data_IF_078526944312
#
_entry.id   IF_078526944312
#
_cell.length_a   1.000
_cell.length_b   1.000
_cell.length_c   1.000
_cell.angle_alpha   90.00
_cell.angle_beta   90.00
_cell.angle_gamma   90.00
#
_symmetry.space_group_name_H-M   'P 1'
#
loop_
_entity.id
_entity.type
_entity.pdbx_description
1 polymer ?
#
# COMPACT_ATOMS: atom_id res chain seq x y z
N UNK A 1 -2.15 -1.46 19.60
CA UNK A 1 -1.90 -1.19 17.71
C UNK A 1 -2.49 -1.12 16.79
N UNK A 2 -2.32 -2.46 16.34
CA UNK A 2 -2.61 -3.22 15.06
C UNK A 2 -4.61 -3.34 14.87
N UNK A 3 -5.17 -3.47 15.99
CA UNK A 3 -6.51 -2.90 15.98
C UNK A 3 -6.85 -1.38 15.29
N UNK A 4 -6.36 -0.54 15.59
CA UNK A 4 -6.60 0.76 15.40
C UNK A 4 -6.40 1.11 14.54
N UNK A 5 -5.06 0.33 13.75
CA UNK A 5 -4.70 0.22 12.34
C UNK A 5 -5.76 -0.14 11.17
N UNK A 6 -6.12 -1.79 11.89
CA UNK A 6 -7.29 -2.92 11.12
C UNK A 6 -8.55 -1.23 11.01
N UNK A 7 -9.28 -0.70 11.81
CA UNK A 7 -10.33 0.38 11.96
C UNK A 7 -10.27 0.84 10.81
N UNK A 8 -8.89 1.65 11.21
CA UNK A 8 -8.69 3.05 10.39
C UNK A 8 -8.34 2.45 8.93
N UNK A 9 -7.74 1.48 8.36
CA UNK A 9 -7.47 0.79 6.88
C UNK A 9 -9.47 0.38 6.79
N UNK A 10 -10.06 -0.10 7.32
CA UNK A 10 -11.51 -0.63 7.36
C UNK A 10 -12.50 0.32 6.90
N UNK A 11 -12.05 2.27 7.38
CA UNK A 11 -12.66 3.12 7.09
C UNK A 11 -11.87 3.54 5.66
N UNK A 12 -11.03 3.48 5.22
CA UNK A 12 -10.08 3.98 4.00
C UNK A 12 -10.88 2.84 3.26
N UNK A 13 -10.44 1.33 3.07
CA UNK A 13 -11.77 0.64 2.53
C UNK A 13 -12.99 0.89 1.72
N UNK A 14 -14.28 1.21 2.98
CA UNK A 14 -15.19 1.31 3.00
C UNK A 14 -15.19 2.68 2.27
N UNK A 15 -14.88 3.76 2.42
CA UNK A 15 -14.78 5.06 1.53
C UNK A 15 -13.97 4.84 0.26
N UNK A 16 -13.40 4.27 0.51
CA UNK A 16 -12.34 4.00 -1.21
C UNK A 16 -13.56 2.90 -2.42
N UNK A 17 -14.23 2.13 -1.62
CA UNK A 17 -15.37 1.47 -2.53
C UNK A 17 -16.79 2.34 -2.75
N UNK A 18 -16.76 2.98 -1.89
CA UNK A 18 -18.05 3.58 -2.03
C UNK A 18 -18.17 4.60 -2.82
N UNK A 19 -17.52 5.58 -2.16
CA UNK A 19 -17.18 7.02 -2.60
C UNK A 19 -15.94 7.32 -3.29
N UNK A 20 -15.52 5.97 -3.79
CA UNK A 20 -14.18 6.51 -5.00
C UNK A 20 -13.10 7.66 -4.37
N UNK A 21 -13.44 7.82 -3.35
CA UNK A 21 -12.37 9.53 -2.76
C UNK A 21 -11.83 8.64 -0.82
N UNK A 22 -10.65 9.11 -0.46
CA UNK A 22 -10.60 9.29 0.52
C UNK A 22 -10.54 10.65 1.43
N UNK A 23 -10.90 10.74 2.56
CA UNK A 23 -10.77 11.94 3.03
C UNK A 23 -8.83 12.01 3.57
N UNK A 24 -8.37 13.05 3.45
CA UNK A 24 -6.60 12.98 3.35
C UNK A 24 -6.87 13.04 5.05
N UNK A 25 -7.36 13.41 6.08
CA UNK A 25 -6.97 12.88 7.15
C UNK A 25 -6.75 11.46 7.06
N UNK A 26 -7.36 10.85 7.01
CA UNK A 26 -7.63 9.21 7.03
C UNK A 26 -5.73 8.59 7.04
N UNK A 27 -5.67 8.74 5.67
CA UNK A 27 -4.14 8.53 5.74
C UNK A 27 -2.61 9.87 6.43
N UNK A 28 -3.54 10.61 6.86
CA UNK A 28 -2.38 11.42 7.92
C UNK A 28 -2.26 10.52 9.50
N UNK A 29 -3.44 10.16 9.69
CA UNK A 29 -3.56 9.21 10.90
C UNK A 29 -3.49 8.33 10.46
N UNK A 30 -3.39 7.55 9.63
CA UNK A 30 -2.87 5.91 9.19
C UNK A 30 -0.99 6.10 9.56
N UNK A 31 -0.52 7.22 8.87
CA UNK A 31 0.70 7.65 9.30
C UNK A 31 1.12 7.51 10.57
N UNK A 32 0.56 8.26 11.38
CA UNK A 32 1.30 8.40 12.84
C UNK A 32 0.78 7.17 13.85
N UNK A 33 -0.08 6.82 13.35
CA UNK A 33 0.21 4.67 13.76
C UNK A 33 0.96 4.27 13.30
N UNK A 34 1.51 4.72 12.04
CA UNK A 34 2.59 3.73 11.45
C UNK A 34 3.51 4.10 12.30
N UNK A 35 3.97 5.31 11.92
CA UNK A 35 5.22 5.22 13.02
C UNK A 35 5.18 5.30 14.30
N UNK A 36 3.71 5.18 14.95
CA UNK A 36 4.12 5.04 16.36
C UNK A 36 4.23 3.21 16.27
N UNK A 37 3.69 2.52 15.55
CA UNK A 37 3.52 1.14 15.58
C UNK A 37 5.19 0.80 15.15
N UNK A 38 5.79 1.59 14.43
CA UNK A 38 7.18 1.31 14.38
C UNK A 38 8.43 1.48 16.02
N UNK A 39 8.08 2.19 16.45
CA UNK A 39 8.53 2.95 17.47
C UNK A 39 8.33 2.02 18.32
N UNK A 40 6.89 1.52 18.19
CA UNK A 40 6.49 0.40 19.66
C UNK A 40 7.32 -1.04 19.44
N UNK A 41 7.46 -1.70 18.11
CA UNK A 41 7.72 -2.80 17.84
C UNK A 41 9.64 -3.01 17.67
N UNK A 42 10.30 -1.69 17.23
CA UNK A 42 11.75 -1.87 17.43
C UNK A 42 12.31 -0.92 18.42
N UNK A 43 12.03 0.12 18.97
CA UNK A 43 11.75 1.02 19.67
C UNK A 43 13.04 2.08 19.35
N UNK A 44 12.61 2.48 18.06
CA UNK A 44 13.25 3.77 17.19
C UNK A 44 12.92 3.79 15.88
N UNK A 45 12.62 4.69 15.28
CA UNK A 45 12.31 4.70 14.12
C UNK A 45 13.22 4.48 12.72
N UNK A 46 13.37 3.65 12.40
CA UNK A 46 14.37 3.03 11.24
C UNK A 46 13.97 3.89 9.73
N UNK A 47 14.35 4.85 10.10
CA UNK A 47 14.88 5.96 8.98
C UNK A 47 15.53 4.89 7.88
N UNK A 48 16.49 4.58 7.94
CA UNK A 48 16.94 3.74 6.45
C UNK A 48 15.75 2.81 5.90
N UNK A 49 14.71 1.93 6.40
CA UNK A 49 13.49 1.70 5.81
C UNK A 49 12.52 2.07 5.21
N UNK A 50 12.60 3.48 5.99
CA UNK A 50 11.56 4.66 5.76
C UNK A 50 12.10 4.91 4.10
N UNK A 51 13.24 5.32 4.34
CA UNK A 51 13.80 6.15 2.97
C UNK A 51 14.10 5.23 2.33
N UNK A 52 14.75 3.53 1.87
CA UNK A 52 14.58 2.91 0.79
C UNK A 52 12.88 2.71 0.54
N UNK A 53 11.70 2.40 1.12
CA UNK A 53 10.78 2.69 0.53
C UNK A 53 9.96 3.62 -0.22
N UNK A 54 10.46 5.18 0.60
CA UNK A 54 9.80 5.73 -0.40
C UNK A 54 10.96 6.46 -1.77
N UNK A 55 11.97 6.02 -1.98
CA UNK A 55 12.57 5.96 -2.82
C UNK A 55 12.31 5.10 -3.99
N UNK A 56 11.92 3.67 -3.02
CA UNK A 56 11.25 3.07 -4.36
C UNK A 56 9.67 3.40 -4.65
N UNK A 57 9.11 4.04 -4.08
CA UNK A 57 7.55 4.78 -4.36
C UNK A 57 7.79 5.70 -5.14
N UNK A 58 8.85 6.41 -5.21
CA UNK A 58 9.14 7.55 -5.72
C UNK A 58 9.59 7.31 -7.18
N UNK A 59 10.44 6.08 -7.73
CA UNK A 59 10.99 5.54 -8.82
C UNK A 59 9.54 5.35 -9.36
N UNK A 60 8.26 4.80 -8.60
CA UNK A 60 7.34 3.84 -9.18
C UNK A 60 6.50 4.88 -10.08
N UNK A 61 6.70 5.88 -9.19
CA UNK A 61 5.39 6.92 -9.52
C UNK A 61 6.50 7.86 -10.45
N UNK A 62 7.59 8.01 -10.46
CA UNK A 62 7.93 8.42 -11.39
C UNK A 62 8.45 7.94 -13.33
N UNK A 63 8.48 6.46 -13.06
CA UNK A 63 8.06 4.67 -14.15
C UNK A 63 7.07 5.86 -14.71
N UNK A 64 6.24 5.61 -13.74
CA UNK A 64 4.43 5.53 -14.47
C UNK A 64 4.25 7.10 -14.89
N UNK A 65 4.92 8.12 -14.57
CA UNK A 65 4.86 9.69 -15.02
C UNK A 65 5.42 9.82 -16.31
N UNK A 66 6.63 9.44 -16.47
CA UNK A 66 7.35 9.09 -17.39
C UNK A 66 6.30 8.24 -18.61
N UNK A 67 5.63 7.20 -18.62
CA UNK A 67 5.30 6.21 -18.99
C UNK A 67 3.78 6.68 -20.00
N UNK A 68 2.81 7.55 -19.10
CA UNK A 68 1.97 8.17 -19.35
C UNK A 68 2.68 9.72 -20.29
N UNK A 69 3.54 10.50 -20.18
CA UNK A 69 3.88 11.37 -20.82
C UNK A 69 4.46 11.23 -22.11
N UNK A 70 4.98 9.77 -22.31
CA UNK A 70 5.71 9.30 -23.38
C UNK A 70 4.09 8.94 -24.56
N UNK A 71 3.49 8.69 -23.64
CA UNK A 71 2.02 7.91 -24.42
C UNK A 71 1.10 8.98 -25.11
N UNK A 72 0.92 10.06 -24.45
CA UNK A 72 -0.46 11.06 -24.00
C UNK A 72 0.75 12.20 -24.97
N UNK A 73 1.61 12.46 -25.22
CA UNK A 73 2.94 13.87 -25.60
C UNK A 73 2.18 15.04 -25.39
N UNK A 74 1.94 15.33 -23.85
CA UNK A 74 1.81 16.30 -23.54
C UNK A 74 2.32 15.98 -22.11
N UNK A 75 1.85 17.26 -21.25
CA UNK A 75 2.06 17.62 -19.92
C UNK A 75 0.96 17.00 -18.86
N UNK A 76 0.88 15.78 -18.83
CA UNK A 76 0.07 15.05 -18.01
C UNK A 76 0.40 14.80 -16.50
N UNK A 77 -0.22 14.85 -15.60
CA UNK A 77 -0.19 15.00 -14.40
C UNK A 77 -0.54 14.00 -13.86
N UNK A 78 -0.04 12.30 -13.34
CA UNK A 78 -1.23 11.42 -12.78
C UNK A 78 -1.46 11.63 -11.76
N UNK A 79 -1.24 12.52 -10.74
CA UNK A 79 -1.64 12.64 -9.53
C UNK A 79 -2.76 13.08 -9.76
N UNK A 80 -3.22 13.97 -10.61
CA UNK A 80 -4.61 14.69 -10.88
C UNK A 80 -5.41 14.85 -11.87
N UNK A 81 -5.32 13.15 -12.88
CA UNK A 81 -5.98 12.61 -13.84
C UNK A 81 -6.11 11.11 -13.25
N UNK A 82 -5.60 10.53 -12.99
CA UNK A 82 -5.26 8.73 -12.51
C UNK A 82 -5.26 8.45 -10.89
N UNK A 83 -4.84 8.76 -10.05
CA UNK A 83 -4.42 8.26 -9.21
C UNK A 83 -5.10 9.26 -7.59
N UNK A 84 -5.05 10.90 -7.84
CA UNK A 84 -6.03 11.18 -6.55
C UNK A 84 -4.99 11.78 -5.62
N UNK A 85 -5.05 12.86 -4.91
CA UNK A 85 -4.14 12.48 -3.74
C UNK A 85 -4.60 12.04 -2.73
N UNK A 86 -5.46 11.63 -2.18
CA UNK A 86 -5.70 10.48 -1.51
C UNK A 86 -5.07 9.30 -1.16
N UNK A 87 -5.26 8.49 -2.53
CA UNK A 87 -4.47 7.25 -2.91
C UNK A 87 -3.38 7.69 -3.02
N UNK A 88 -2.48 8.83 -3.67
CA UNK A 88 -1.11 9.55 -2.87
C UNK A 88 -0.45 9.31 -1.58
N UNK A 89 -1.54 9.92 -0.59
CA UNK A 89 -1.37 10.23 0.88
C UNK A 89 -1.22 8.76 1.37
N UNK A 90 -2.13 7.80 1.09
CA UNK A 90 -2.23 6.38 1.56
C UNK A 90 -0.78 5.92 1.32
N UNK A 91 0.04 5.94 0.64
CA UNK A 91 1.49 5.15 0.58
C UNK A 91 2.32 5.95 1.35
N UNK A 92 1.97 6.56 1.78
CA UNK A 92 3.01 7.40 3.11
C UNK A 92 3.00 6.46 4.46
N UNK A 93 2.03 6.22 4.77
CA UNK A 93 1.76 5.21 6.16
C UNK A 93 2.22 3.61 5.54
N UNK A 94 2.21 3.47 4.34
CA UNK A 94 3.21 1.97 3.61
C UNK A 94 4.60 1.97 4.03
N UNK A 95 5.14 3.16 3.68
CA UNK A 95 6.51 3.33 3.71
C UNK A 95 7.20 3.09 5.12
N UNK A 96 6.12 3.35 6.05
CA UNK A 96 6.84 2.99 7.41
C UNK A 96 6.12 1.62 8.21
N UNK A 97 5.66 0.93 7.61
CA UNK A 97 4.88 -0.31 8.01
C UNK A 97 5.72 -1.37 7.87
N UNK A 98 7.16 -1.27 6.76
CA UNK A 98 7.54 -2.63 6.37
C UNK A 98 8.96 -2.49 6.16
N UNK A 99 9.76 -3.22 6.43
CA UNK A 99 11.19 -3.61 6.08
C UNK A 99 11.16 -3.65 4.34
N UNK A 100 12.65 -2.92 3.72
CA UNK A 100 12.87 -3.07 2.33
C UNK A 100 12.06 -4.26 1.53
N UNK A 101 12.34 -5.54 1.95
CA UNK A 101 12.12 -6.88 1.28
C UNK A 101 10.33 -7.13 1.32
N UNK A 102 10.12 -7.18 2.60
CA UNK A 102 8.32 -7.17 3.11
C UNK A 102 7.54 -5.80 1.77
N UNK A 103 8.12 -4.31 1.80
CA UNK A 103 7.21 -3.65 0.96
C UNK A 103 7.54 -4.00 -0.49
N UNK A 104 8.83 -4.27 -1.04
CA UNK A 104 8.73 -4.87 -1.95
C UNK A 104 7.65 -6.18 -2.59
N UNK A 105 7.34 -7.18 -1.82
CA UNK A 105 6.66 -7.95 -1.68
C UNK A 105 4.89 -7.34 -1.53
N UNK A 106 4.80 -7.00 -0.67
CA UNK A 106 3.45 -6.34 -0.33
C UNK A 106 2.85 -5.47 -1.19
N UNK A 107 4.07 -4.61 -1.94
CA UNK A 107 3.23 -3.59 -3.10
C UNK A 107 3.03 -4.31 -4.23
N UNK A 108 3.88 -4.96 -4.73
CA UNK A 108 4.14 -6.05 -6.17
C UNK A 108 2.07 -7.03 -6.07
N UNK A 109 2.50 -7.38 -4.54
CA UNK A 109 1.15 -8.54 -4.39
C UNK A 109 -0.18 -7.86 -4.31
N UNK A 110 -0.22 -7.06 -3.84
CA UNK A 110 -1.25 -6.07 -3.79
C UNK A 110 -1.53 -4.91 -4.89
N UNK A 111 -0.56 -4.60 -5.83
CA UNK A 111 -1.11 -4.25 -7.11
C UNK A 111 -1.35 -5.20 -8.26
N UNK A 112 -0.80 -6.04 -8.28
CA UNK A 112 -1.27 -7.10 -8.83
C UNK A 112 -2.69 -7.95 -8.66
N UNK A 113 -2.88 -8.05 -7.39
CA UNK A 113 -4.19 -8.41 -7.02
C UNK A 113 -5.54 -7.94 -6.97
N UNK A 114 -4.79 -6.04 -6.65
CA UNK A 114 -5.91 -5.35 -6.91
C UNK A 114 -6.54 -5.08 -8.30
N UNK A 115 -5.35 -5.59 -9.71
CA UNK A 115 -5.84 -5.49 -10.75
C UNK A 115 -6.93 -6.57 -11.05
N UNK A 116 -6.29 -7.57 -10.79
CA UNK A 116 -6.87 -9.16 -11.16
C UNK A 116 -8.48 -8.87 -10.75
N UNK A 117 -8.23 -8.61 -9.01
CA UNK A 117 -9.47 -8.51 -8.50
C UNK A 117 -10.74 -7.85 -9.48
N UNK A 118 -10.21 -6.03 -9.83
CA UNK A 118 -10.55 -5.47 -10.65
C UNK A 118 -11.88 -5.90 -12.11
N UNK A 119 -10.49 -6.60 -12.58
CA UNK A 119 -10.94 -7.21 -14.01
C UNK A 119 -11.69 -8.60 -13.57
N UNK A 120 -11.87 -9.87 -12.87
CA UNK A 120 -12.38 -10.75 -12.39
C UNK A 120 -13.93 -9.78 -12.16
N UNK A 121 -14.28 -8.96 -11.29
CA UNK A 121 -15.16 -8.43 -10.99
C UNK A 121 -15.97 -8.01 -12.42
N UNK A 122 -14.82 -6.52 -13.01
CA UNK A 122 -15.36 -6.25 -14.06
C UNK A 122 -16.42 -7.15 -14.89
N UNK A 123 -15.73 -8.18 -15.11
CA UNK A 123 -16.21 -9.39 -16.38
C UNK A 123 -16.60 -10.42 -15.97
N UNK A 124 -17.02 -10.74 -14.81
CA UNK A 124 -17.71 -11.99 -13.89
C UNK A 124 -19.18 -11.19 -13.69
N UNK A 125 -19.08 -9.96 -12.88
CA UNK A 125 -19.97 -9.22 -12.15
C UNK A 125 -20.46 -7.88 -12.61
N UNK A 126 -19.90 -7.83 -13.92
CA UNK A 126 -20.70 -6.64 -14.91
C UNK A 126 -20.36 -4.97 -13.85
N UNK A 127 -19.80 -5.68 -12.95
CA UNK A 127 -19.28 -4.32 -12.30
C UNK A 127 -18.54 -3.20 -13.72
N UNK A 128 -18.95 -1.86 -13.99
CA UNK A 128 -18.84 -0.57 -14.55
C UNK A 128 -18.09 0.47 -13.92
N UNK A 129 -17.73 0.40 -13.00
CA UNK A 129 -16.69 1.74 -12.35
C UNK A 129 -15.71 1.87 -13.13
N UNK A 130 -15.85 3.41 -13.56
CA UNK A 130 -14.63 3.65 -14.09
C UNK A 130 -13.32 3.81 -13.54
N UNK A 131 -13.12 3.66 -12.45
CA UNK A 131 -12.04 3.25 -11.13
C UNK A 131 -11.29 2.65 -10.83
N UNK A 132 -10.37 2.20 -10.51
CA UNK A 132 -9.81 0.94 -9.18
C UNK A 132 -9.91 1.66 -7.89
N UNK A 133 -10.39 0.43 -7.37
CA UNK A 133 -10.51 1.59 -5.57
C UNK A 133 -9.04 1.05 -5.12
N UNK A 134 -7.87 2.05 -5.23
CA UNK A 134 -6.80 1.10 -5.06
C UNK A 134 -6.36 1.68 -3.84
N UNK A 135 -6.25 2.59 -3.31
CA UNK A 135 -6.47 2.56 -1.46
C UNK A 135 -6.81 1.49 -1.04
N UNK A 136 -8.29 1.13 -1.34
CA UNK A 136 -9.13 0.55 -0.57
C UNK A 136 -8.80 -1.42 -0.54
N UNK A 137 -8.10 -1.39 -2.18
CA UNK A 137 -8.06 -2.58 -2.15
C UNK A 137 -6.35 -2.85 -1.80
N UNK A 138 -5.58 -2.41 -1.68
CA UNK A 138 -4.58 -2.30 -1.19
C UNK A 138 -4.25 -1.83 1.40
N UNK A 139 -5.57 -1.56 1.20
CA UNK A 139 -6.49 -1.68 2.47
C UNK A 139 -6.52 -3.18 2.73
N UNK A 140 -7.33 -3.88 2.63
CA UNK A 140 -7.73 -4.98 2.57
C UNK A 140 -6.42 -6.31 2.70
N UNK A 141 -5.55 -5.69 1.60
CA UNK A 141 -4.42 -6.77 1.55
C UNK A 141 -3.63 -6.46 3.19
N UNK A 142 -3.45 -5.22 3.32
CA UNK A 142 -2.77 -4.73 4.52
C UNK A 142 -3.45 -4.88 5.83
N UNK A 143 -4.98 -4.83 5.60
CA UNK A 143 -5.52 -5.50 6.96
C UNK A 143 -5.26 -7.62 7.41
N UNK A 144 -5.14 -7.93 5.96
CA UNK A 144 -4.83 -9.23 6.00
C UNK A 144 -3.25 -9.68 6.68
N UNK A 145 -2.28 -8.82 6.40
CA UNK A 145 -0.88 -8.72 6.80
C UNK A 145 -1.31 -8.65 8.04
N UNK A 146 -1.75 -7.42 8.76
CA UNK A 146 -1.84 -7.04 9.96
C UNK A 146 -2.18 -8.39 10.72
N UNK A 147 -3.21 -8.88 10.21
CA UNK A 147 -4.17 -10.01 10.87
C UNK A 147 -2.68 -11.49 11.09
N UNK A 148 -2.16 -11.57 10.41
CA UNK A 148 -0.95 -12.64 9.79
C UNK A 148 -0.10 -12.11 10.60
N UNK A 149 0.31 -11.15 11.20
CA UNK A 149 1.27 -10.14 12.13
C UNK A 149 0.52 -10.62 13.40
N UNK A 150 -0.77 -10.69 13.75
CA UNK A 150 -1.13 -10.20 15.20
C UNK A 150 -1.51 -12.70 15.89
N UNK A 151 -1.64 -13.43 14.64
CA UNK A 151 -1.61 -14.86 14.55
C UNK A 151 -0.34 -15.59 14.57
N UNK A 152 0.67 -14.91 13.86
CA UNK A 152 2.04 -15.76 13.77
C UNK A 152 3.08 -15.31 14.53
N UNK A 153 4.17 -15.42 14.23
CA UNK A 153 5.75 -14.90 14.91
C UNK A 153 6.05 -13.98 13.62
N UNK A 154 5.52 -13.70 12.73
CA UNK A 154 6.13 -13.00 11.37
C UNK A 154 5.76 -11.26 12.29
N UNK A 155 7.11 -10.65 11.56
CA UNK A 155 6.57 -9.31 11.65
C UNK A 155 7.00 -8.80 10.15
N UNK A 156 6.37 -7.09 10.25
CA UNK A 156 6.40 -6.68 9.04
C UNK A 156 7.85 -6.00 8.95
N UNK A 157 8.32 -5.96 10.33
CA UNK A 157 9.81 -4.97 10.21
C UNK A 157 10.74 -6.26 10.03
N UNK A 158 10.83 -7.37 9.87
CA UNK A 158 11.54 -8.33 10.32
C UNK A 158 11.81 -9.13 8.23
N UNK A 159 12.81 -9.21 7.68
CA UNK A 159 12.91 -9.80 6.67
C UNK A 159 13.36 -11.72 6.59
N UNK A 160 13.35 -11.95 8.15
CA UNK A 160 14.21 -13.29 8.17
C UNK A 160 13.40 -14.38 7.84
N UNK A 161 12.12 -14.24 7.01
CA UNK A 161 11.24 -15.13 6.37
C UNK A 161 11.50 -15.55 5.43
N UNK A 162 11.91 -14.01 4.54
CA UNK A 162 12.73 -14.69 2.98
C UNK A 162 13.60 -15.16 3.04
N UNK A 163 14.46 -15.04 3.86
CA UNK A 163 16.18 -15.40 3.67
C UNK A 163 15.67 -17.07 3.72
N UNK A 164 14.93 -17.36 5.44
CA UNK A 164 14.91 -18.36 5.30
C UNK A 164 13.96 -19.39 4.10
N UNK A 165 13.27 -18.49 3.86
CA UNK A 165 12.70 -19.08 2.31
C UNK A 165 13.76 -19.39 1.43
N UNK A 166 14.16 -18.25 1.05
CA UNK A 166 15.13 -18.45 -0.08
C UNK A 166 16.55 -19.36 -0.13
N UNK A 167 16.83 -19.67 1.26
CA UNK A 167 17.77 -20.28 1.93
C UNK A 167 17.20 -22.10 1.67
N UNK A 168 15.82 -22.17 1.70
CA UNK A 168 15.23 -23.57 1.80
C UNK A 168 15.49 -23.95 0.37
N UNK A 169 15.49 -23.08 -0.85
CA UNK A 169 15.49 -23.31 -2.24
C UNK A 169 16.76 -24.26 -3.22
N UNK A 170 17.84 -23.54 -2.12
CA UNK A 170 19.63 -24.26 -2.27
C UNK A 170 19.91 -25.38 -1.07
#
# INVERSE_FOLDING_TARGET
>A
MNWLLIGLLGAILYQDFKERAIYAFLPVLLLFFALAKQFYQLGYIQYGFIGFNLLLLSLQLVALQLYFLLKNARLYSIVNHEIGLGDLLFFLPLCCLFSPLQFIFFFIISLAGSLIAYLLFSNLLGWSKESIPLAGSMSAFLIFYLLLEQWTSFSMYNDSFFFQWIGSLF
#
